data_IF_946992775053
#
_entry.id   IF_946992775053
#
_cell.length_a   1.000
_cell.length_b   1.000
_cell.length_c   1.000
_cell.angle_alpha   90.00
_cell.angle_beta   90.00
_cell.angle_gamma   90.00
#
_symmetry.space_group_name_H-M   'P 1'
#
loop_
_entity.id
_entity.type
_entity.pdbx_description
1 polymer ?
#
# COMPACT_ATOMS: atom_id res chain seq x y z
N UNK A 1 -27.77 -47.44 -3.28
CA UNK A 1 -27.37 -47.40 -4.41
C UNK A 1 -25.76 -46.25 -4.75
N UNK A 2 -25.01 -47.80 -4.34
CA UNK A 2 -23.52 -47.01 -4.43
C UNK A 2 -23.37 -45.59 -5.63
N UNK A 3 -23.00 -44.42 -5.39
CA UNK A 3 -22.06 -43.62 -6.27
C UNK A 3 -20.73 -44.03 -6.38
N UNK A 4 -20.46 -44.22 -7.45
CA UNK A 4 -18.83 -44.32 -7.68
C UNK A 4 -18.11 -43.42 -7.53
N UNK A 5 -16.85 -43.21 -6.84
CA UNK A 5 -15.81 -42.36 -6.30
C UNK A 5 -14.64 -42.88 -6.99
N UNK A 6 -14.82 -42.84 -8.49
CA UNK A 6 -13.37 -43.09 -9.52
C UNK A 6 -13.32 -41.81 -10.80
N UNK A 7 -13.98 -40.94 -11.14
CA UNK A 7 -13.59 -39.27 -11.39
C UNK A 7 -13.18 -38.08 -10.70
N UNK A 8 -12.43 -38.62 -10.06
CA UNK A 8 -12.06 -37.16 -9.29
C UNK A 8 -10.22 -37.22 -9.33
N UNK A 9 -9.55 -37.95 -9.75
CA UNK A 9 -8.20 -37.98 -9.91
C UNK A 9 -7.35 -37.46 -10.97
N UNK A 10 -8.29 -37.63 -12.18
CA UNK A 10 -7.82 -36.81 -13.47
C UNK A 10 -7.57 -35.97 -14.29
N UNK A 11 -8.83 -34.81 -12.86
CA UNK A 11 -8.98 -33.62 -13.51
C UNK A 11 -8.33 -32.49 -12.31
N UNK A 12 -7.34 -32.22 -12.01
CA UNK A 12 -6.06 -31.61 -11.67
C UNK A 12 -5.05 -31.34 -12.41
N UNK A 13 -4.68 -31.83 -13.15
CA UNK A 13 -3.71 -31.54 -14.29
C UNK A 13 -4.35 -30.71 -15.45
N UNK A 14 -4.96 -31.51 -16.00
CA UNK A 14 -6.06 -30.28 -16.93
C UNK A 14 -5.99 -28.95 -16.39
N UNK A 15 -6.71 -28.44 -15.53
CA UNK A 15 -6.90 -27.17 -15.01
C UNK A 15 -5.97 -26.79 -14.90
N UNK A 16 -4.50 -27.28 -14.20
CA UNK A 16 -3.58 -26.50 -14.05
C UNK A 16 -2.46 -26.14 -15.28
N UNK A 17 -2.58 -27.11 -16.69
CA UNK A 17 -2.14 -27.14 -17.39
C UNK A 17 -2.87 -25.72 -18.29
N UNK A 18 -3.99 -25.76 -18.45
CA UNK A 18 -5.00 -24.59 -19.14
C UNK A 18 -4.29 -23.22 -18.39
N UNK A 19 -4.63 -23.26 -17.43
CA UNK A 19 -4.03 -22.25 -16.05
C UNK A 19 -2.75 -21.82 -16.71
N UNK A 20 -2.09 -22.10 -16.88
CA UNK A 20 -0.55 -21.99 -17.44
C UNK A 20 -0.49 -21.67 -18.63
N UNK A 21 -1.18 -22.55 -19.63
CA UNK A 21 -1.29 -21.90 -20.97
C UNK A 21 -1.61 -20.50 -20.97
N UNK A 22 -2.77 -20.26 -20.20
CA UNK A 22 -4.18 -19.05 -20.25
C UNK A 22 -2.33 -18.07 -19.71
N UNK A 23 -1.91 -18.23 -18.55
CA UNK A 23 -0.81 -17.39 -17.99
C UNK A 23 0.44 -17.01 -18.86
N UNK A 24 0.69 -18.22 -19.82
CA UNK A 24 1.91 -17.60 -20.64
C UNK A 24 1.66 -16.82 -21.68
N UNK A 25 0.18 -17.18 -22.27
CA UNK A 25 -0.07 -16.71 -23.36
C UNK A 25 -0.15 -14.83 -22.85
N UNK A 26 -0.93 -14.81 -21.62
CA UNK A 26 -1.02 -13.56 -21.32
C UNK A 26 0.74 -12.81 -20.77
N UNK A 27 1.39 -13.39 -20.93
CA UNK A 27 3.14 -12.96 -20.62
C UNK A 27 3.43 -12.85 -21.24
N UNK A 28 3.30 -13.47 -22.66
CA UNK A 28 3.81 -13.04 -24.32
C UNK A 28 3.12 -11.72 -24.42
N UNK A 29 1.91 -11.52 -24.52
CA UNK A 29 1.22 -10.66 -24.73
C UNK A 29 1.69 -9.10 -24.23
N UNK A 30 1.70 -9.23 -22.50
CA UNK A 30 3.03 -8.30 -21.64
C UNK A 30 4.09 -7.94 -22.26
N UNK A 31 4.93 -9.01 -23.48
CA UNK A 31 6.42 -8.43 -23.13
C UNK A 31 6.55 -7.32 -24.67
N UNK A 32 5.47 -8.00 -25.11
CA UNK A 32 5.06 -7.64 -26.61
C UNK A 32 4.98 -6.01 -26.37
N UNK A 33 4.28 -5.91 -26.12
CA UNK A 33 2.92 -4.66 -25.48
C UNK A 33 4.70 -3.80 -24.82
N UNK A 34 5.22 -4.35 -23.87
CA UNK A 34 6.34 -3.18 -23.16
C UNK A 34 7.45 -3.36 -24.34
N UNK A 35 7.88 -3.78 -25.28
CA UNK A 35 8.86 -3.45 -26.10
C UNK A 35 7.87 -2.46 -26.80
N UNK A 36 6.85 -2.22 -27.39
CA UNK A 36 5.98 -1.55 -28.24
C UNK A 36 5.89 -0.24 -27.05
N UNK A 37 5.71 -0.05 -25.74
CA UNK A 37 5.76 1.50 -24.77
C UNK A 37 7.01 1.63 -24.91
N UNK A 38 8.09 0.86 -25.00
CA UNK A 38 9.76 1.21 -24.79
C UNK A 38 10.11 1.85 -25.73
N UNK A 39 9.41 1.94 -27.44
CA UNK A 39 9.98 2.69 -28.33
C UNK A 39 9.29 4.38 -28.65
N UNK A 40 9.03 4.72 -27.22
CA UNK A 40 8.08 5.74 -27.17
C UNK A 40 7.64 6.24 -28.45
N UNK A 41 7.03 5.48 -28.97
CA UNK A 41 6.40 6.06 -30.44
C UNK A 41 4.72 5.93 -30.38
N UNK A 42 4.11 6.13 -29.33
CA UNK A 42 2.77 6.40 -28.82
C UNK A 42 2.45 7.43 -28.42
N UNK A 43 1.38 8.58 -28.58
CA UNK A 43 0.72 8.96 -27.86
C UNK A 43 -0.53 8.73 -27.98
N UNK A 44 -1.22 7.42 -27.73
CA UNK A 44 -1.91 6.65 -27.61
C UNK A 44 -2.30 5.80 -26.36
N UNK A 45 -2.87 6.11 -25.48
CA UNK A 45 -2.93 5.59 -23.97
C UNK A 45 -3.34 4.18 -24.44
N UNK A 46 -2.61 2.83 -24.25
CA UNK A 46 -2.87 1.58 -24.32
C UNK A 46 -3.06 1.30 -22.88
N UNK A 47 -4.64 0.48 -22.73
CA UNK A 47 -4.69 -0.11 -21.08
C UNK A 47 -3.83 -1.32 -21.18
N UNK A 48 -3.51 -2.13 -20.15
CA UNK A 48 -2.94 -3.26 -19.99
C UNK A 48 -3.08 -3.96 -18.99
N UNK A 49 -3.21 -4.99 -18.96
CA UNK A 49 -4.18 -6.00 -17.71
C UNK A 49 -2.91 -6.57 -16.80
N UNK A 50 -2.60 -6.32 -15.44
CA UNK A 50 -1.91 -6.67 -14.63
C UNK A 50 -2.21 -7.60 -13.38
N UNK A 51 -1.36 -8.50 -13.23
CA UNK A 51 -2.01 -9.18 -11.86
C UNK A 51 -0.94 -8.05 -10.91
N UNK A 52 -1.72 -8.04 -9.71
CA UNK A 52 -0.90 -7.19 -9.01
C UNK A 52 -0.74 -8.06 -7.42
N UNK A 53 0.31 -8.13 -6.84
CA UNK A 53 0.75 -8.60 -5.14
C UNK A 53 -0.21 -7.40 -4.29
N UNK A 54 -0.61 -7.46 -3.47
CA UNK A 54 -0.62 -6.56 -2.73
C UNK A 54 -1.40 -6.77 -1.18
N UNK A 55 -0.67 -5.69 -0.40
CA UNK A 55 -0.55 -6.07 0.92
C UNK A 55 -2.08 -5.69 1.92
N UNK A 56 -2.65 -6.29 2.01
CA UNK A 56 -3.94 -6.39 2.89
C UNK A 56 -4.08 -5.42 4.23
N UNK A 57 -4.25 -4.56 4.32
CA UNK A 57 -4.04 -3.57 5.68
C UNK A 57 -5.44 -3.62 6.37
N UNK A 58 -5.27 -2.69 7.25
CA UNK A 58 -6.42 -3.56 8.54
C UNK A 58 -6.98 -2.10 8.21
N UNK A 59 -8.15 -1.82 7.86
CA UNK A 59 -9.41 -0.67 7.32
C UNK A 59 -9.70 -0.31 9.24
N UNK A 60 -9.76 -1.26 9.80
CA UNK A 60 -10.37 -0.82 11.22
C UNK A 60 -9.35 0.07 12.07
N UNK A 61 -8.16 0.02 11.49
CA UNK A 61 -6.87 0.49 12.36
C UNK A 61 -7.08 1.85 11.75
N UNK A 62 -7.26 1.97 10.50
CA UNK A 62 -7.24 2.87 9.64
C UNK A 62 -8.35 4.57 9.88
N UNK A 63 -9.44 3.24 9.91
CA UNK A 63 -10.57 3.89 10.29
C UNK A 63 -11.04 4.59 11.78
N UNK A 64 -10.19 3.81 12.96
CA UNK A 64 -9.90 4.36 14.17
C UNK A 64 -9.12 5.17 14.50
N UNK A 65 -8.10 5.91 13.93
CA UNK A 65 -7.08 7.14 13.94
C UNK A 65 -7.51 7.46 13.24
N UNK A 66 -8.32 7.93 12.23
CA UNK A 66 -8.69 9.04 11.30
C UNK A 66 -9.90 9.62 12.54
N UNK A 67 -10.95 9.07 12.89
CA UNK A 67 -11.57 9.26 13.78
C UNK A 67 -11.14 10.26 15.25
N UNK A 68 -10.46 9.10 16.17
CA UNK A 68 -9.61 9.32 17.11
C UNK A 68 -8.83 10.77 16.89
N UNK A 69 -8.52 11.37 15.51
CA UNK A 69 -7.83 12.55 14.95
C UNK A 69 -9.00 13.40 14.33
N UNK A 70 -9.99 13.08 14.76
CA UNK A 70 -10.67 14.20 13.64
C UNK A 70 -10.29 14.43 12.18
N UNK A 71 -9.39 13.42 11.55
CA UNK A 71 -8.97 14.29 10.35
C UNK A 71 -8.25 15.51 10.47
N UNK A 72 -7.76 16.10 11.37
CA UNK A 72 -6.66 17.13 11.47
C UNK A 72 -4.80 16.62 11.99
N UNK A 73 -4.38 16.87 10.93
CA UNK A 73 -2.79 16.24 10.81
C UNK A 73 -2.19 15.96 12.08
N UNK A 74 -1.38 14.86 12.44
CA UNK A 74 -0.59 14.95 13.85
C UNK A 74 0.95 15.79 13.41
N UNK A 75 1.10 16.53 12.36
CA UNK A 75 2.15 17.12 12.21
C UNK A 75 2.46 18.47 11.85
N UNK A 76 1.17 19.02 11.17
CA UNK A 76 0.86 20.43 10.95
C UNK A 76 -0.19 21.13 11.20
N UNK A 77 -0.71 19.97 12.21
CA UNK A 77 -2.16 20.68 12.59
C UNK A 77 -3.93 20.70 11.82
N UNK A 78 -2.79 21.11 10.46
CA UNK A 78 -4.13 20.84 9.26
C UNK A 78 -4.93 19.57 8.85
N UNK A 79 -6.35 20.02 8.98
CA UNK A 79 -7.63 19.50 9.14
C UNK A 79 -7.93 19.82 7.24
N UNK A 80 -8.11 19.00 6.33
CA UNK A 80 -8.19 18.89 5.28
C UNK A 80 -10.03 18.97 4.86
N UNK A 81 -11.23 19.45 4.48
CA UNK A 81 -11.86 19.44 3.95
C UNK A 81 -12.07 19.67 2.64
N UNK A 82 -12.61 18.57 1.80
CA UNK A 82 -12.64 18.39 0.90
C UNK A 82 -14.30 18.88 -0.04
N UNK A 83 -14.91 18.98 1.12
CA UNK A 83 -16.50 19.02 1.19
C UNK A 83 -17.12 19.35 2.23
N UNK A 84 -18.58 19.96 2.52
CA UNK A 84 -19.42 19.63 3.69
C UNK A 84 -19.89 18.24 4.67
N UNK A 85 -18.80 18.24 5.29
CA UNK A 85 -18.52 17.21 6.23
C UNK A 85 -17.35 16.17 5.65
N UNK A 86 -17.27 16.14 4.54
CA UNK A 86 -16.28 15.46 4.16
C UNK A 86 -14.61 15.84 4.81
N UNK A 87 -14.09 15.46 5.46
CA UNK A 87 -12.48 15.58 5.84
C UNK A 87 -11.56 14.98 5.39
N UNK A 88 -10.80 14.97 4.62
CA UNK A 88 -9.75 13.85 3.98
C UNK A 88 -8.60 13.77 4.90
N UNK A 89 -7.74 12.89 5.06
CA UNK A 89 -6.42 12.70 5.85
C UNK A 89 -5.92 11.22 5.15
N UNK A 90 -4.64 10.80 5.49
CA UNK A 90 -3.84 9.54 5.37
C UNK A 90 -3.49 8.81 6.16
N UNK A 91 -3.52 7.81 6.45
CA UNK A 91 -2.31 6.83 7.29
C UNK A 91 -1.10 6.52 6.68
N UNK A 92 -0.09 7.14 7.56
CA UNK A 92 1.44 6.71 6.94
C UNK A 92 1.39 5.69 8.06
N UNK A 93 2.47 4.49 7.44
CA UNK A 93 3.11 3.47 8.48
C UNK A 93 4.25 4.12 8.20
N UNK A 94 4.97 4.53 9.46
CA UNK A 94 6.01 5.12 10.06
C UNK A 94 7.35 3.83 9.45
N UNK A 95 7.27 2.51 9.85
CA UNK A 95 8.32 1.56 9.13
C UNK A 95 7.48 1.01 7.76
N UNK A 96 8.07 1.12 7.01
CA UNK A 96 7.01 0.98 5.16
C UNK A 96 6.70 -0.50 5.86
N UNK A 97 5.27 -1.31 4.86
CA UNK A 97 4.95 -2.19 5.11
C UNK A 97 5.59 -3.47 4.26
N UNK A 98 5.76 -4.21 4.30
CA UNK A 98 6.28 -5.43 3.18
C UNK A 98 8.40 -5.08 2.89
N UNK A 99 8.58 -5.86 2.26
CA UNK A 99 9.97 -6.12 2.12
C UNK A 99 10.65 -4.79 1.45
N UNK A 100 11.72 -4.24 2.24
CA UNK A 100 12.82 -4.68 2.94
C UNK A 100 12.50 -4.87 4.43
N UNK A 101 11.32 -3.63 4.74
CA UNK A 101 11.41 -3.27 5.95
C UNK A 101 10.51 -4.11 6.67
N UNK A 102 9.37 -4.52 6.74
CA UNK A 102 8.75 -5.47 6.81
C UNK A 102 8.11 -4.82 8.38
N UNK A 103 7.14 -3.63 8.06
CA UNK A 103 6.70 -2.89 9.08
C UNK A 103 5.30 -3.62 9.21
N UNK A 104 5.06 -3.59 11.12
CA UNK A 104 3.84 -4.22 11.66
C UNK A 104 2.72 -3.46 11.05
N UNK A 105 1.66 -3.49 10.33
CA UNK A 105 0.30 -3.66 10.31
C UNK A 105 -0.35 -2.81 11.98
N UNK A 106 0.00 -2.01 12.24
CA UNK A 106 -0.42 -1.77 14.24
C UNK A 106 -0.72 -0.44 14.42
N UNK A 107 -1.17 0.00 15.29
CA UNK A 107 -1.23 1.73 15.50
C UNK A 107 0.32 2.83 15.87
N UNK A 108 0.93 1.43 16.38
CA UNK A 108 2.25 2.24 17.26
C UNK A 108 2.98 2.41 15.90
N UNK A 109 2.71 2.04 14.55
CA UNK A 109 3.71 2.28 13.75
C UNK A 109 2.69 3.19 12.46
N UNK A 110 1.58 3.45 12.52
CA UNK A 110 1.05 4.20 12.47
C UNK A 110 0.69 5.79 12.80
N UNK A 111 0.75 6.74 12.00
CA UNK A 111 0.81 8.08 11.66
C UNK A 111 -0.27 8.60 10.45
N UNK A 112 -0.92 9.59 11.53
CA UNK A 112 -2.33 9.89 10.72
C UNK A 112 -1.74 11.63 10.17
N UNK A 113 -2.17 11.43 8.78
CA UNK A 113 -1.10 13.00 8.19
C UNK A 113 -2.15 13.59 6.98
N UNK A 114 -2.11 14.68 6.52
CA UNK A 114 -1.93 15.36 5.36
C UNK A 114 -1.74 15.17 4.41
N UNK A 115 -1.98 15.09 2.69
CA UNK A 115 -0.75 15.18 1.78
C UNK A 115 0.38 15.29 1.81
N UNK A 116 0.21 16.63 2.09
CA UNK A 116 1.73 17.27 1.74
C UNK A 116 2.60 16.81 2.92
N UNK A 117 2.55 16.57 4.26
CA UNK A 117 2.84 15.79 5.40
C UNK A 117 3.37 14.36 4.95
N UNK A 118 2.79 13.56 4.06
CA UNK A 118 2.78 12.09 4.03
C UNK A 118 3.26 12.38 3.25
N UNK A 119 3.37 12.99 1.70
CA UNK A 119 4.57 13.06 1.05
C UNK A 119 5.93 13.61 1.48
N UNK A 120 6.18 14.33 2.37
CA UNK A 120 7.40 14.48 2.95
C UNK A 120 8.35 13.47 4.16
N UNK A 121 7.40 12.93 3.98
CA UNK A 121 7.65 11.37 5.34
C UNK A 121 7.99 10.24 4.39
N UNK A 122 7.22 10.94 3.06
CA UNK A 122 7.74 9.08 2.27
C UNK A 122 8.79 9.54 1.58
N UNK A 123 9.43 10.41 1.03
CA UNK A 123 10.59 11.06 0.65
C UNK A 123 11.60 11.45 1.29
N UNK A 124 11.29 11.34 2.87
CA UNK A 124 11.91 11.18 3.82
C UNK A 124 13.21 12.59 4.33
N UNK A 125 11.78 13.43 3.81
CA UNK A 125 11.97 14.93 4.02
C UNK A 125 12.11 15.47 4.89
N UNK A 126 11.54 15.19 6.06
CA UNK A 126 11.51 16.17 7.56
C UNK A 126 11.76 14.71 8.30
N UNK A 127 12.06 15.13 9.88
CA UNK A 127 12.12 14.44 10.84
C UNK A 127 11.12 14.18 11.61
N UNK A 128 10.60 12.93 12.58
CA UNK A 128 9.46 12.97 12.98
C UNK A 128 10.17 12.98 14.61
N UNK A 129 9.71 14.20 15.32
CA UNK A 129 10.05 14.51 16.88
C UNK A 129 8.70 14.36 17.38
N UNK A 130 8.65 13.16 19.10
CA UNK A 130 7.78 12.95 19.61
C UNK A 130 7.14 14.30 19.93
N UNK A 131 8.30 15.45 20.68
CA UNK A 131 7.60 16.37 21.38
C UNK A 131 6.78 17.31 20.90
N UNK A 132 7.17 17.34 19.42
CA UNK A 132 6.07 18.10 18.24
C UNK A 132 5.22 17.21 17.67
N UNK A 133 4.84 16.22 17.58
CA UNK A 133 3.94 14.93 17.23
C UNK A 133 2.39 15.30 18.17
N UNK A 134 1.39 15.97 17.46
CA UNK A 134 0.14 15.53 18.51
C UNK A 134 -0.07 14.37 18.64
N UNK A 135 0.28 13.57 19.35
CA UNK A 135 0.01 11.94 19.49
C UNK A 135 -1.36 11.94 20.77
N UNK A 136 -2.08 11.14 20.24
CA UNK A 136 -3.56 11.00 21.22
C UNK A 136 -3.33 9.34 21.29
N UNK A 137 -2.12 8.78 20.38
CA UNK A 137 -2.14 7.12 20.96
C UNK A 137 -0.49 7.52 20.86
N UNK A 138 0.26 5.78 21.30
CA UNK A 138 1.28 5.31 21.40
C UNK A 138 2.02 5.09 20.23
N UNK A 139 3.10 6.24 19.89
CA UNK A 139 3.85 5.51 18.75
C UNK A 139 5.22 5.06 19.24
N UNK A 140 5.20 3.87 18.01
CA UNK A 140 6.66 2.85 18.51
C UNK A 140 8.34 4.71 18.59
N UNK A 141 9.03 3.88 19.60
CA UNK A 141 10.26 4.72 19.58
C UNK A 141 10.87 4.12 18.37
N UNK A 142 10.92 2.57 18.23
CA UNK A 142 11.92 2.14 17.23
C UNK A 142 11.18 2.36 15.99
N UNK A 143 10.00 2.77 15.42
CA UNK A 143 9.29 3.31 14.38
C UNK A 143 9.87 4.62 13.97
N UNK A 144 10.08 5.86 15.21
CA UNK A 144 10.56 6.73 14.85
C UNK A 144 11.65 6.58 14.51
N UNK A 145 12.54 6.11 15.41
CA UNK A 145 14.18 5.90 15.23
C UNK A 145 14.59 5.28 14.02
N UNK A 146 13.89 4.27 13.45
CA UNK A 146 14.16 3.81 12.05
C UNK A 146 13.60 5.02 10.87
N UNK A 147 12.83 5.63 10.93
CA UNK A 147 12.34 6.69 10.07
C UNK A 147 13.41 7.93 10.12
N UNK A 148 13.77 8.18 11.30
CA UNK A 148 14.95 9.43 11.32
C UNK A 148 16.18 8.98 10.70
N UNK A 149 16.54 8.05 11.36
CA UNK A 149 17.84 7.77 10.44
C UNK A 149 17.63 7.38 8.91
N UNK A 150 16.79 7.38 8.19
CA UNK A 150 17.09 7.42 6.92
C UNK A 150 16.57 8.62 6.46
N UNK A 151 16.25 9.67 7.46
CA UNK A 151 16.06 11.23 6.81
C UNK A 151 17.22 11.54 6.15
N UNK A 152 17.20 12.45 4.85
CA UNK A 152 18.36 13.16 3.96
C UNK A 152 18.70 14.60 5.03
N UNK A 153 20.14 14.66 5.78
CA UNK A 153 20.68 15.96 5.96
C UNK A 153 20.88 16.28 4.43
N UNK A 154 20.14 17.69 4.68
CA UNK A 154 20.57 18.88 3.93
C UNK A 154 21.28 19.69 4.05
#
# INVERSE_FOLDING_TARGET
MKMDISCLTMNKNINLILIYNEKKTLIEGVSEVKAFIKRGDAEDTVRVLRELAVILRNRRLVDKLKKLYNHTCQLCGVQLIIDTNKPYSEIHHIIPLGKPHEGKDILENMIRVCPNCHVLLDFKAIRLEPESLNAKHYISKKSIEHHNSQVRNK
#
